data_IF_098330078472
#
_entry.id   IF_098330078472
#
_cell.length_a   1.000
_cell.length_b   1.000
_cell.length_c   1.000
_cell.angle_alpha   90.00
_cell.angle_beta   90.00
_cell.angle_gamma   90.00
#
_symmetry.space_group_name_H-M   'P 1'
#
loop_
_entity.id
_entity.type
_entity.pdbx_description
1 polymer ?
#
# COMPACT_ATOMS: atom_id res chain seq x y z
N UNK A 1 -13.50 -1.23 20.16
CA UNK A 1 -12.09 -0.46 19.66
C UNK A 1 -11.99 -1.27 18.29
N UNK A 2 -11.68 0.16 17.61
CA UNK A 2 -11.67 -0.42 16.32
C UNK A 2 -10.06 -1.00 16.33
N UNK A 3 -9.95 -1.37 15.29
CA UNK A 3 -8.49 -2.09 14.95
C UNK A 3 -7.93 -0.86 14.37
N UNK A 4 -6.19 -0.91 14.78
CA UNK A 4 -5.59 0.49 14.42
C UNK A 4 -5.90 0.08 12.16
N UNK A 5 -5.88 -1.27 11.78
CA UNK A 5 -5.72 -1.28 10.85
C UNK A 5 -7.33 -0.87 9.64
N UNK A 6 -8.40 -1.08 10.68
CA UNK A 6 -9.74 -0.88 9.92
C UNK A 6 -9.65 1.44 10.28
N UNK A 7 -9.27 1.61 11.29
CA UNK A 7 -8.91 3.22 11.21
C UNK A 7 -7.97 3.58 10.42
N UNK A 8 -6.92 3.19 10.20
CA UNK A 8 -5.89 3.61 8.72
C UNK A 8 -6.80 3.45 7.20
N UNK A 9 -7.45 2.47 7.25
CA UNK A 9 -8.03 2.28 5.74
C UNK A 9 -9.21 2.96 5.85
N UNK A 10 -9.49 3.38 7.03
CA UNK A 10 -10.67 4.75 6.89
C UNK A 10 -10.20 6.11 6.69
N UNK A 11 -9.00 6.09 7.10
CA UNK A 11 -8.03 7.53 7.04
C UNK A 11 -7.54 7.40 5.64
N UNK A 12 -6.79 6.20 5.19
CA UNK A 12 -6.41 6.35 3.75
C UNK A 12 -7.44 6.57 2.62
N UNK A 13 -9.17 5.74 2.51
CA UNK A 13 -10.10 5.82 2.04
C UNK A 13 -10.51 7.48 1.93
N UNK A 14 -10.70 8.14 2.89
CA UNK A 14 -10.92 9.76 2.82
C UNK A 14 -9.92 10.72 2.51
N UNK A 15 -8.66 9.82 2.59
CA UNK A 15 -7.28 10.81 2.01
C UNK A 15 -7.60 10.97 0.34
N UNK A 16 -7.80 9.49 -0.03
CA UNK A 16 -8.16 9.49 -1.50
C UNK A 16 -8.91 10.42 -1.78
N UNK A 17 -10.10 10.00 -1.58
CA UNK A 17 -11.81 10.69 -2.08
C UNK A 17 -11.37 12.65 -1.73
N UNK A 18 -10.43 12.92 -1.14
CA UNK A 18 -10.22 14.24 -0.77
C UNK A 18 -9.10 14.80 -1.05
N UNK A 19 -7.97 14.03 -1.94
CA UNK A 19 -6.87 14.49 -2.63
C UNK A 19 -6.95 14.01 -3.98
N UNK A 20 -7.39 12.90 -3.97
CA UNK A 20 -6.99 11.99 -5.07
C UNK A 20 -5.63 11.54 -5.05
N UNK A 21 -4.75 11.71 -4.24
CA UNK A 21 -3.72 10.65 -3.84
C UNK A 21 -3.85 9.65 -3.32
N UNK A 22 -3.84 8.35 -3.85
CA UNK A 22 -4.16 6.85 -3.17
C UNK A 22 -2.99 6.41 -2.21
N UNK A 23 -2.47 5.92 -1.15
CA UNK A 23 -1.86 5.43 -0.38
C UNK A 23 -2.48 3.66 -0.30
N UNK A 24 -1.43 3.07 -0.73
CA UNK A 24 -1.87 1.80 -0.48
C UNK A 24 -1.06 0.73 0.74
N UNK A 25 -1.31 0.03 1.90
CA UNK A 25 -0.49 -0.70 2.47
C UNK A 25 -0.60 -2.16 2.67
N UNK A 26 0.19 -2.99 1.98
CA UNK A 26 0.51 -4.42 1.75
C UNK A 26 1.34 -4.96 3.11
N UNK A 27 0.78 -6.04 3.51
CA UNK A 27 1.92 -6.39 4.49
C UNK A 27 1.73 -8.33 4.34
N UNK A 28 3.11 -8.57 3.68
CA UNK A 28 3.36 -9.72 3.13
C UNK A 28 3.78 -10.97 4.60
N UNK A 29 4.12 -12.11 4.56
CA UNK A 29 4.60 -12.83 5.48
C UNK A 29 6.27 -13.06 4.62
N UNK A 30 6.50 -13.22 3.39
CA UNK A 30 7.37 -13.35 3.24
C UNK A 30 7.20 -13.00 1.45
N UNK A 31 8.53 -12.83 0.82
CA UNK A 31 8.55 -12.41 -0.93
C UNK A 31 9.13 -14.08 -1.23
N UNK A 32 9.05 -15.08 -0.92
CA UNK A 32 9.64 -16.34 -1.65
C UNK A 32 10.03 -16.53 -2.26
N UNK A 33 11.37 -15.59 -2.00
CA UNK A 33 12.54 -15.33 -2.78
C UNK A 33 12.62 -14.39 -3.46
N UNK A 34 11.74 -13.94 -4.21
CA UNK A 34 11.30 -13.03 -5.16
C UNK A 34 11.79 -11.61 -4.71
N UNK A 35 12.29 -10.67 -5.15
CA UNK A 35 13.08 -9.40 -4.99
C UNK A 35 12.00 -8.84 -4.75
N UNK A 36 12.17 -7.21 -3.27
CA UNK A 36 11.02 -6.34 -3.51
C UNK A 36 10.78 -5.80 -4.21
N UNK A 37 11.41 -5.24 -4.73
CA UNK A 37 11.45 -4.19 -5.96
C UNK A 37 10.38 -5.11 -6.87
N UNK A 38 10.82 -6.07 -7.66
CA UNK A 38 9.97 -6.83 -8.97
C UNK A 38 8.62 -7.03 -7.86
N UNK A 39 8.65 -7.30 -6.87
CA UNK A 39 6.88 -7.91 -5.98
C UNK A 39 6.65 -6.23 -6.40
N UNK A 40 7.40 -4.96 -5.58
CA UNK A 40 6.60 -4.29 -5.51
C UNK A 40 5.41 -3.24 -6.47
N UNK A 41 6.84 -3.25 -7.37
CA UNK A 41 6.06 -2.96 -9.21
C UNK A 41 5.03 -3.57 -9.68
N UNK A 42 4.69 -5.23 -9.19
CA UNK A 42 3.86 -6.07 -10.04
C UNK A 42 2.83 -5.70 -8.87
N UNK A 43 2.64 -5.70 -7.79
CA UNK A 43 1.31 -5.32 -7.46
C UNK A 43 1.19 -3.67 -7.14
N UNK A 44 2.14 -3.48 -7.31
CA UNK A 44 1.32 -1.38 -7.73
C UNK A 44 0.65 -1.43 -9.10
N UNK A 45 0.84 -2.63 -10.40
CA UNK A 45 0.62 -2.18 -11.31
C UNK A 45 -0.91 -3.48 -11.69
N UNK A 46 -0.87 -4.35 -10.47
CA UNK A 46 -1.79 -5.16 -10.89
C UNK A 46 -3.18 -4.78 -10.25
N UNK A 47 -3.02 -4.23 -9.22
CA UNK A 47 -3.69 -3.26 -8.21
C UNK A 47 -4.29 -1.79 -8.65
N UNK A 48 -3.65 -1.49 -10.16
CA UNK A 48 -3.67 0.36 -10.45
C UNK A 48 -3.86 0.81 -9.26
N UNK A 49 -2.84 0.60 -8.55
CA UNK A 49 -2.70 2.11 -7.35
C UNK A 49 -2.15 3.38 -8.03
N UNK A 50 -3.13 4.30 -7.68
CA UNK A 50 -3.25 5.68 -8.46
C UNK A 50 -4.26 5.64 -9.21
N UNK A 51 -4.32 7.31 -9.23
CA UNK A 51 -5.49 7.39 -10.64
C UNK A 51 -4.62 7.17 -12.15
N UNK A 52 -5.21 6.20 -13.29
CA UNK A 52 -4.75 6.14 -14.50
C UNK A 52 -4.19 7.53 -15.41
N UNK A 53 -4.94 8.61 -14.54
CA UNK A 53 -4.31 9.95 -15.52
C UNK A 53 -3.11 10.23 -15.18
N UNK A 54 -3.58 10.91 -13.83
CA UNK A 54 -2.42 11.22 -13.13
C UNK A 54 -0.94 10.52 -12.23
N UNK A 55 -1.51 8.65 -12.21
CA UNK A 55 -0.51 8.08 -11.31
C UNK A 55 0.21 8.47 -10.12
N UNK A 56 -0.43 9.04 -9.59
CA UNK A 56 -0.46 9.37 -7.74
C UNK A 56 -0.83 8.69 -7.11
N UNK A 57 -0.06 7.45 -7.38
CA UNK A 57 0.08 6.17 -6.22
C UNK A 57 0.80 6.34 -5.29
N UNK A 58 0.80 5.30 -4.36
CA UNK A 58 1.78 4.94 -3.49
C UNK A 58 1.66 3.88 -2.81
N UNK A 59 2.21 3.04 -2.91
CA UNK A 59 2.27 1.61 -2.17
C UNK A 59 3.60 1.82 -0.87
N UNK A 60 3.18 1.07 0.09
CA UNK A 60 4.18 0.94 1.26
C UNK A 60 4.12 -0.83 1.65
N UNK A 61 4.87 -1.61 1.10
CA UNK A 61 5.46 -3.13 1.03
C UNK A 61 5.97 -3.58 2.37
N UNK A 62 5.43 -4.23 3.07
CA UNK A 62 6.36 -5.20 4.15
C UNK A 62 6.29 -6.25 4.01
N UNK A 63 7.56 -6.76 3.70
CA UNK A 63 7.87 -8.38 3.85
C UNK A 63 8.36 -8.60 5.34
N UNK A 64 7.57 -8.81 6.41
CA UNK A 64 7.95 -9.41 7.58
C UNK A 64 9.15 -10.43 8.06
N UNK A 65 8.86 -11.13 7.21
CA UNK A 65 10.20 -12.41 7.64
C UNK A 65 11.15 -12.43 7.04
N UNK A 66 11.34 -11.36 5.40
CA UNK A 66 12.56 -11.18 5.04
C UNK A 66 13.43 -10.02 5.60
N UNK A 67 12.18 -9.50 6.59
CA UNK A 67 12.52 -7.64 7.29
C UNK A 67 13.07 -6.76 5.94
N UNK A 68 12.03 -6.84 5.08
CA UNK A 68 12.49 -6.27 3.85
C UNK A 68 11.16 -5.08 4.21
N UNK A 69 11.23 -3.41 3.85
CA UNK A 69 10.05 -2.46 3.33
C UNK A 69 10.57 -1.66 2.02
N UNK A 70 9.36 -1.42 1.53
CA UNK A 70 9.79 -0.90 0.14
C UNK A 70 8.94 0.15 -0.16
N UNK A 71 9.29 1.44 -0.66
CA UNK A 71 8.03 2.72 -0.81
C UNK A 71 7.71 2.43 -2.51
N UNK A 72 6.78 1.83 -3.00
CA UNK A 72 6.78 2.43 -4.21
C UNK A 72 5.99 3.31 -4.94
N UNK A 73 6.35 4.25 -5.73
CA UNK A 73 5.49 5.47 -6.02
C UNK A 73 5.18 5.87 -7.36
N UNK A 74 4.14 5.85 -7.55
CA UNK A 74 3.49 6.93 -9.08
C UNK A 74 4.42 7.34 -9.34
N UNK A 75 4.57 7.77 -10.82
CA UNK A 75 5.55 8.48 -11.93
C UNK A 75 4.87 10.17 -11.32
N UNK A 76 3.51 10.80 -11.02
CA UNK A 76 2.62 11.75 -10.26
C UNK A 76 3.11 11.60 -9.29
N UNK A 77 3.35 11.16 -8.72
CA UNK A 77 3.62 11.21 -7.04
C UNK A 77 5.44 11.20 -6.71
N UNK A 78 6.05 11.13 -7.87
CA UNK A 78 7.76 11.73 -7.77
C UNK A 78 8.14 12.69 -7.27
N UNK A 79 7.87 13.78 -7.82
CA UNK A 79 7.97 15.16 -7.55
C UNK A 79 8.04 15.50 -5.77
N UNK A 80 7.19 14.35 -4.99
CA UNK A 80 6.84 14.67 -3.74
C UNK A 80 7.33 13.72 -2.65
N UNK A 81 7.06 12.24 -3.02
CA UNK A 81 8.02 11.43 -3.04
C UNK A 81 9.21 11.14 -3.60
N UNK A 82 10.18 11.91 -3.18
CA UNK A 82 11.01 10.82 -4.19
C UNK A 82 12.05 9.85 -3.34
N UNK A 83 12.92 9.61 -4.18
CA UNK A 83 13.45 8.15 -3.59
C UNK A 83 14.58 8.68 -2.13
N UNK A 84 14.74 9.54 -2.36
CA UNK A 84 16.14 9.92 -1.04
C UNK A 84 14.39 10.22 0.48
N UNK A 85 13.10 10.79 0.22
CA UNK A 85 12.05 10.98 1.37
C UNK A 85 11.44 9.47 1.25
N UNK A 86 11.66 8.83 0.71
CA UNK A 86 10.95 7.46 0.76
C UNK A 86 11.66 6.46 1.74
N UNK A 87 13.21 6.66 1.49
CA UNK A 87 14.77 6.22 2.41
C UNK A 87 14.24 6.74 3.60
N UNK A 88 14.15 8.52 3.70
CA UNK A 88 14.13 8.47 5.03
C UNK A 88 12.82 8.12 5.94
N UNK A 89 11.80 8.48 5.55
CA UNK A 89 10.75 7.34 5.86
C UNK A 89 10.89 5.59 6.06
N UNK A 90 11.67 5.22 5.86
CA UNK A 90 11.83 4.06 6.09
C UNK A 90 13.15 3.39 7.14
N UNK A 91 13.99 4.77 7.30
CA UNK A 91 14.73 4.81 8.10
C UNK A 91 14.23 5.57 9.99
N UNK A 92 13.55 6.33 9.34
CA UNK A 92 13.36 7.41 10.09
C UNK A 92 11.99 7.09 11.22
N UNK A 93 10.84 6.65 10.39
CA UNK A 93 9.62 6.70 10.71
C UNK A 93 9.34 4.63 11.39
N UNK A 94 9.66 3.27 10.42
CA UNK A 94 9.47 2.53 10.19
C UNK A 94 10.65 1.49 10.91
N UNK A 95 11.86 1.94 10.69
CA UNK A 95 12.98 1.00 11.31
C UNK A 95 13.03 1.12 12.51
N UNK A 96 12.99 2.00 13.30
CA UNK A 96 12.67 2.39 14.89
C UNK A 96 12.09 1.25 15.51
N UNK A 97 10.51 1.58 15.26
CA UNK A 97 9.27 1.33 15.48
C UNK A 97 9.45 -0.33 15.48
N UNK A 98 9.57 -0.71 14.13
CA UNK A 98 10.41 -2.35 14.25
C UNK A 98 11.03 -3.13 14.30
N UNK A 99 12.34 -2.43 14.96
CA UNK A 99 13.06 -2.72 16.00
C UNK A 99 12.63 -3.10 17.41
N UNK A 100 11.78 -2.56 17.83
CA UNK A 100 10.33 -2.51 19.01
C UNK A 100 9.64 -3.34 18.99
N UNK A 101 9.40 -4.33 17.42
CA UNK A 101 8.05 -5.03 16.92
C UNK A 101 6.76 -4.12 17.65
N UNK A 102 6.88 -2.83 17.37
CA UNK A 102 5.99 -1.41 16.96
C UNK A 102 5.32 -1.43 15.68
N UNK A 103 4.66 -2.40 15.12
CA UNK A 103 4.63 -2.43 13.97
C UNK A 103 3.75 -1.45 13.19
N UNK A 104 2.56 -1.74 14.23
CA UNK A 104 1.29 -0.47 14.01
C UNK A 104 1.42 1.04 13.96
N UNK A 105 2.79 1.21 15.18
CA UNK A 105 2.84 3.06 15.06
C UNK A 105 4.11 3.04 14.22
N UNK A 106 5.04 2.02 13.72
CA UNK A 106 5.51 2.33 12.58
C UNK A 106 5.40 2.61 11.06
N UNK A 107 3.79 1.86 11.06
CA UNK A 107 3.10 2.29 9.29
C UNK A 107 2.23 3.69 9.77
N UNK A 108 1.54 3.93 10.83
CA UNK A 108 0.95 4.74 11.11
C UNK A 108 2.08 6.31 11.20
N UNK A 109 3.09 6.24 11.36
CA UNK A 109 3.91 7.10 11.40
C UNK A 109 4.43 7.12 9.72
N UNK A 110 4.60 6.39 8.89
CA UNK A 110 5.15 6.06 7.79
C UNK A 110 4.23 6.68 6.84
N UNK A 111 2.61 6.20 6.83
CA UNK A 111 1.47 6.74 6.15
C UNK A 111 1.36 8.21 7.26
N UNK A 112 1.52 8.76 7.91
CA UNK A 112 0.92 10.30 8.04
C UNK A 112 2.40 11.12 7.45
N UNK A 113 3.95 10.56 7.30
CA UNK A 113 4.88 11.31 6.75
C UNK A 113 4.73 11.31 5.25
N UNK A 114 3.90 10.34 4.39
CA UNK A 114 3.54 9.98 3.01
C UNK A 114 2.76 11.07 2.74
N UNK A 115 1.81 11.28 3.73
CA UNK A 115 0.16 12.12 3.61
C UNK A 115 1.18 13.97 3.40
N UNK A 116 2.14 13.78 4.54
CA UNK A 116 2.56 15.10 4.97
C UNK A 116 3.33 15.92 3.35
N UNK A 117 4.28 14.64 2.42
CA UNK A 117 4.51 15.24 1.53
C UNK A 117 4.15 15.27 0.32
N UNK A 118 2.81 14.60 0.38
CA UNK A 118 1.65 14.55 -0.92
C UNK A 118 0.95 15.31 -0.79
N UNK A 119 0.23 15.75 0.89
CA UNK A 119 -0.23 17.04 1.42
C UNK A 119 0.32 18.56 0.48
N UNK A 120 1.76 18.58 0.37
CA UNK A 120 2.27 20.09 -0.09
C UNK A 120 1.87 20.00 -1.44
N UNK A 121 1.08 19.46 -2.29
CA UNK A 121 0.69 19.42 -3.31
C UNK A 121 -1.14 20.24 -3.13
N UNK A 122 -1.66 19.59 -2.37
CA UNK A 122 -3.05 20.10 -2.09
C UNK A 122 -3.19 21.14 -1.70
N UNK A 123 -2.41 21.97 -1.22
CA UNK A 123 -2.14 23.53 -0.87
C UNK A 123 -1.63 23.89 -2.27
N UNK A 124 -1.28 23.49 -3.38
CA UNK A 124 -1.14 24.42 -4.86
C UNK A 124 -1.83 24.19 -5.54
N UNK A 125 -2.70 23.42 -5.57
CA UNK A 125 -3.81 23.02 -6.74
C UNK A 125 -5.41 23.34 -5.83
N UNK A 126 -5.37 23.88 -4.62
CA UNK A 126 -6.91 24.87 -4.37
C UNK A 126 -7.01 25.50 -4.46
N UNK A 127 -6.15 26.10 -5.83
CA UNK A 127 -6.47 27.58 -6.50
C UNK A 127 -7.34 27.00 -7.98
N UNK A 128 -7.44 25.64 -8.13
CA UNK A 128 -8.41 25.59 -9.42
C UNK A 128 -9.10 24.19 -9.48
N UNK A 129 -10.58 24.60 -8.59
CA UNK A 129 -11.57 23.75 -8.77
C UNK A 129 -11.76 22.79 -9.97
N UNK A 130 -12.42 21.79 -9.92
CA UNK A 130 -12.80 20.87 -10.82
C UNK A 130 -13.15 19.23 -9.99
N UNK A 131 -14.67 19.54 -10.16
CA UNK A 131 -15.35 18.42 -9.66
C UNK A 131 -15.26 17.16 -10.64
N UNK A 132 -14.72 16.12 -10.13
CA UNK A 132 -14.89 14.87 -11.26
C UNK A 132 -14.48 13.74 -10.76
N UNK A 133 -15.89 13.34 -10.13
CA UNK A 133 -16.70 11.84 -10.26
C UNK A 133 -16.15 11.01 -9.52
N UNK A 134 -16.61 10.56 -8.82
CA UNK A 134 -16.80 9.25 -7.79
C UNK A 134 -16.87 7.57 -8.35
N UNK A 135 -16.76 7.46 -9.13
CA UNK A 135 -17.01 5.77 -9.87
C UNK A 135 -15.72 4.97 -10.21
N UNK A 136 -14.66 5.31 -10.01
CA UNK A 136 -13.22 4.70 -10.10
C UNK A 136 -13.31 3.64 -8.32
N UNK A 137 -13.76 4.64 -7.39
CA UNK A 137 -13.77 3.71 -6.01
C UNK A 137 -14.51 2.33 -6.00
N UNK A 138 -15.55 2.22 -6.43
CA UNK A 138 -15.89 0.90 -5.98
C UNK A 138 -15.70 -0.41 -7.22
N UNK A 139 -15.01 0.34 -8.56
CA UNK A 139 -14.19 -1.11 -9.13
C UNK A 139 -13.31 -1.58 -8.38
N UNK A 140 -12.48 -0.81 -7.39
CA UNK A 140 -11.35 -1.05 -7.12
C UNK A 140 -11.70 -2.16 -5.66
N UNK A 141 -12.64 -1.61 -5.02
CA UNK A 141 -13.24 -2.64 -4.33
C UNK A 141 -13.95 -3.86 -4.56
N UNK A 142 -14.52 -3.89 -5.42
CA UNK A 142 -14.64 -5.36 -6.19
C UNK A 142 -13.57 -6.45 -6.44
N UNK A 143 -12.70 -5.65 -7.06
CA UNK A 143 -11.43 -6.20 -7.58
C UNK A 143 -10.62 -6.84 -6.18
N UNK A 144 -10.48 -5.89 -4.90
CA UNK A 144 -9.92 -6.19 -4.12
C UNK A 144 -10.45 -7.33 -3.55
N UNK A 145 -11.95 -7.55 -3.42
CA UNK A 145 -12.56 -8.90 -2.62
C UNK A 145 -12.23 -10.04 -4.17
N UNK A 146 -12.22 -9.83 -5.09
CA UNK A 146 -12.27 -10.91 -6.25
C UNK A 146 -10.27 -11.41 -5.75
N UNK A 147 -9.45 -10.29 -5.71
CA UNK A 147 -7.62 -10.92 -5.57
C UNK A 147 -7.57 -11.92 -4.34
N UNK A 148 -8.36 -11.28 -3.56
CA UNK A 148 -8.03 -11.58 -1.69
C UNK A 148 -8.85 -13.19 -2.04
N UNK A 149 -10.03 -13.08 -2.85
CA UNK A 149 -10.82 -14.34 -2.66
C UNK A 149 -10.03 -15.22 -3.81
N UNK A 150 -9.31 -15.11 -4.77
CA UNK A 150 -8.63 -16.25 -5.50
C UNK A 150 -7.49 -16.55 -5.33
N UNK A 151 -7.03 -15.61 -4.03
CA UNK A 151 -5.51 -15.97 -3.11
C UNK A 151 -5.94 -16.99 -2.26
N UNK A 152 -7.24 -16.80 -1.33
CA UNK A 152 -7.73 -17.71 -0.74
C UNK A 152 -7.93 -19.20 -1.21
N UNK A 153 -8.62 -18.60 -2.36
CA UNK A 153 -9.19 -20.58 -2.77
C UNK A 153 -7.69 -21.58 -3.20
N UNK A 154 -6.65 -20.58 -3.68
CA UNK A 154 -6.09 -20.97 -4.44
C UNK A 154 -5.04 -21.72 -3.03
N UNK A 155 -5.06 -21.30 -1.81
CA UNK A 155 -4.44 -21.47 -0.71
C UNK A 155 -4.76 -22.52 -0.21
N UNK A 156 -6.14 -22.89 0.15
CA UNK A 156 -6.95 -23.39 0.86
C UNK A 156 -6.99 -24.98 -0.11
N UNK A 157 -6.80 -24.56 -0.89
CA UNK A 157 -6.89 -25.89 -2.55
C UNK A 157 -5.66 -26.69 -2.39
N UNK A 158 -4.22 -26.31 -1.70
CA UNK A 158 -2.85 -27.08 -1.79
C UNK A 158 -3.17 -27.30 -0.86
N UNK A 159 -3.68 -27.26 0.21
CA UNK A 159 -3.72 -28.50 1.73
C UNK A 159 -4.11 -29.56 1.47
N UNK A 160 -4.50 -30.31 0.41
CA UNK A 160 -5.65 -31.16 0.65
C UNK A 160 -4.66 -32.18 -0.29
N UNK A 161 -3.33 -32.62 -0.77
CA UNK A 161 -3.00 -33.75 -1.32
C UNK A 161 -1.94 -34.17 -0.93
N UNK A 162 -1.43 -33.87 -0.02
CA UNK A 162 -0.67 -34.78 1.09
C UNK A 162 -0.74 -36.21 1.55
N UNK A 163 -2.25 -36.73 1.60
CA UNK A 163 -2.55 -37.70 2.17
C UNK A 163 -3.41 -38.72 1.33
N UNK A 164 -2.49 -39.54 0.14
CA UNK A 164 -2.63 -40.69 -0.49
C UNK A 164 -1.55 -41.45 -0.68
N UNK A 165 -1.41 -42.29 -0.16
CA UNK A 165 -0.17 -43.19 -0.61
C UNK A 165 0.70 -43.98 0.36
N UNK A 166 0.23 -44.84 0.61
CA UNK A 166 0.89 -46.04 1.79
C UNK A 166 -0.04 -47.27 2.04
N UNK A 167 -0.04 -48.02 1.12
CA UNK A 167 -0.27 -49.20 1.61
C UNK A 167 0.53 -50.39 0.04
#
# INVERSE_FOLDING_TARGET
>A
MRSIRAQLEAELVAYDAGTGHQIAVLTVPSLQGESIEDFAVRVFEVWGIGNAETDTGVLLLIAKEDREVRIEVGYGAEAYVTDGRADRIIREDIAPAFKEERYDAGVAAAVGSLRGYLGGEVASIAGEGDTGSSEGWMNFFIFLIFVVFEFMVEFLGRSKSVWQGGV
#
